data_IF_017301013856
#
_entry.id   IF_017301013856
#
_cell.length_a   1.000
_cell.length_b   1.000
_cell.length_c   1.000
_cell.angle_alpha   90.00
_cell.angle_beta   90.00
_cell.angle_gamma   90.00
#
_symmetry.space_group_name_H-M   'P 1'
#
loop_
_entity.id
_entity.type
_entity.pdbx_description
1 polymer ?
#
# COMPACT_ATOMS: atom_id res chain seq x y z
N UNK A 1 0.34 -28.55 -1.58
CA UNK A 1 -0.28 -27.66 -1.31
C UNK A 1 -0.39 -26.76 -2.92
N UNK A 2 -1.96 -26.48 -3.79
CA UNK A 2 -2.28 -26.12 -4.96
C UNK A 2 -1.75 -24.24 -4.55
N UNK A 3 -0.90 -24.44 -5.54
CA UNK A 3 0.03 -22.85 -5.79
C UNK A 3 -0.96 -22.00 -6.18
N UNK A 4 -2.27 -21.91 -6.70
CA UNK A 4 -3.15 -21.04 -6.77
C UNK A 4 -4.37 -20.71 -5.60
N UNK A 5 -4.21 -21.43 -4.20
CA UNK A 5 -4.90 -21.59 -3.39
C UNK A 5 -3.94 -21.26 -2.59
N UNK A 6 -2.95 -20.98 -2.36
CA UNK A 6 -1.27 -19.84 -1.75
C UNK A 6 -1.49 -18.50 -2.39
N UNK A 7 -2.20 -17.80 -3.74
CA UNK A 7 -1.62 -16.93 -4.41
C UNK A 7 -3.16 -16.41 -3.45
N UNK A 8 -4.54 -17.01 -3.68
CA UNK A 8 -5.84 -16.39 -3.32
C UNK A 8 -6.01 -16.44 -1.88
N UNK A 9 -5.02 -16.71 -0.76
CA UNK A 9 -4.87 -17.00 0.53
C UNK A 9 -4.32 -15.04 0.50
N UNK A 10 -3.33 -15.02 -0.21
CA UNK A 10 -2.07 -13.98 -0.11
C UNK A 10 -2.92 -12.75 -0.63
N UNK A 11 -3.60 -12.49 -1.65
CA UNK A 11 -4.10 -11.64 -2.62
C UNK A 11 -5.92 -11.57 -2.05
N UNK A 12 -5.75 -12.69 -0.73
CA UNK A 12 -7.59 -12.43 -0.38
C UNK A 12 -8.05 -10.69 -0.30
N UNK A 13 -9.49 -10.46 -0.84
CA UNK A 13 -10.23 -9.44 -0.92
C UNK A 13 -9.94 -8.50 0.71
N UNK A 14 -10.48 -9.71 1.84
CA UNK A 14 -10.49 -9.20 3.38
C UNK A 14 -8.56 -8.74 3.28
N UNK A 15 -7.80 -9.31 3.24
CA UNK A 15 -6.53 -8.81 3.46
C UNK A 15 -5.74 -7.62 2.50
N UNK A 16 -6.20 -7.23 1.55
CA UNK A 16 -5.54 -6.55 0.71
C UNK A 16 -6.98 -5.64 1.25
N UNK A 17 -7.93 -5.47 1.95
CA UNK A 17 -8.31 -4.48 2.13
C UNK A 17 -7.90 -3.74 3.57
N UNK A 18 -7.31 -4.75 4.61
CA UNK A 18 -6.78 -4.37 5.84
C UNK A 18 -4.94 -3.74 5.32
N UNK A 19 -4.58 -3.88 4.33
CA UNK A 19 -3.32 -3.30 3.78
C UNK A 19 -3.77 -2.08 3.42
N UNK A 20 -5.02 -1.85 2.54
CA UNK A 20 -5.12 -0.75 2.08
C UNK A 20 -5.94 0.37 2.97
N UNK A 21 -6.63 0.12 4.29
CA UNK A 21 -6.81 0.64 5.12
C UNK A 21 -5.66 1.13 6.05
N UNK A 22 -4.82 0.38 6.24
CA UNK A 22 -3.64 0.78 6.85
C UNK A 22 -2.66 1.85 5.71
N UNK A 23 -3.03 1.49 4.58
CA UNK A 23 -2.09 2.96 4.07
C UNK A 23 -2.75 4.15 3.95
N UNK A 24 -4.30 3.93 3.67
CA UNK A 24 -4.72 5.11 4.05
C UNK A 24 -4.74 5.95 5.51
N UNK A 25 -4.76 4.98 6.81
CA UNK A 25 -4.39 5.55 7.62
C UNK A 25 -2.69 6.25 8.12
N UNK A 26 -2.05 5.33 7.44
CA UNK A 26 -0.70 6.17 7.30
C UNK A 26 -0.95 7.68 7.09
N UNK A 27 -1.58 7.59 5.39
CA UNK A 27 -1.05 9.00 4.56
C UNK A 27 -2.50 10.01 5.38
N UNK A 28 -3.73 9.84 5.94
CA UNK A 28 -3.67 10.86 7.01
C UNK A 28 -2.98 11.03 7.76
N UNK A 29 -2.13 10.48 8.46
CA UNK A 29 -1.34 10.65 9.51
C UNK A 29 -0.48 12.13 8.89
N UNK A 30 -0.12 12.29 7.98
CA UNK A 30 0.72 13.56 7.23
C UNK A 30 0.05 14.55 6.72
N UNK A 31 -1.54 14.02 5.90
CA UNK A 31 -2.54 14.57 5.15
C UNK A 31 -4.10 14.32 5.14
N UNK A 32 -4.41 15.32 6.15
CA UNK A 32 -5.49 14.56 6.83
C UNK A 32 -6.95 14.61 5.85
N UNK A 33 -6.73 14.81 4.30
CA UNK A 33 -7.59 14.68 3.16
C UNK A 33 -7.20 12.80 2.46
N UNK A 34 -6.15 12.16 3.31
CA UNK A 34 -5.85 11.13 3.11
C UNK A 34 -4.97 10.80 1.91
N UNK A 35 -4.82 9.62 1.21
CA UNK A 35 -4.05 9.95 0.22
C UNK A 35 -4.55 10.13 -1.23
N UNK A 36 -3.77 10.47 -2.32
CA UNK A 36 -4.19 10.94 -3.64
C UNK A 36 -4.83 9.07 -4.36
N UNK A 37 -5.91 9.23 -4.74
CA UNK A 37 -6.73 8.03 -4.93
C UNK A 37 -6.07 6.97 -5.93
N UNK A 38 -5.10 7.54 -7.37
CA UNK A 38 -4.32 7.08 -7.59
C UNK A 38 -3.05 6.05 -7.50
N UNK A 39 -2.43 6.62 -6.12
CA UNK A 39 -1.22 6.08 -5.18
C UNK A 39 -1.78 4.36 -4.87
N UNK A 40 -3.43 4.64 -4.67
CA UNK A 40 -3.81 3.40 -4.11
C UNK A 40 -3.00 2.20 -4.70
N UNK A 41 -3.23 2.19 -6.17
CA UNK A 41 -2.86 0.60 -7.04
C UNK A 41 -1.24 0.88 -7.00
N UNK A 42 -0.49 1.36 -6.38
CA UNK A 42 0.85 1.12 -5.68
C UNK A 42 0.98 0.46 -4.79
N UNK A 43 -0.04 0.03 -4.26
CA UNK A 43 -0.12 -0.32 -2.66
C UNK A 43 0.33 -2.03 -2.84
N UNK A 44 -0.57 -2.41 -3.18
CA UNK A 44 -0.57 -4.02 -3.17
C UNK A 44 1.37 -4.30 -3.85
N UNK A 45 1.69 -3.86 -5.25
CA UNK A 45 2.88 -4.13 -5.61
C UNK A 45 4.29 -3.95 -4.79
N UNK A 46 3.99 -2.35 -3.83
CA UNK A 46 5.03 -2.60 -2.89
C UNK A 46 4.91 -3.14 -1.84
N UNK A 47 4.23 -3.15 -0.93
CA UNK A 47 3.65 -4.14 0.07
C UNK A 47 3.71 -5.92 0.00
N UNK A 48 3.57 -6.25 -0.94
CA UNK A 48 3.51 -7.41 -1.30
C UNK A 48 5.27 -8.25 -1.79
N UNK A 49 5.81 -7.35 -2.35
CA UNK A 49 7.00 -7.64 -2.61
C UNK A 49 8.53 -7.94 -1.00
N UNK A 50 8.71 -8.44 -0.84
CA UNK A 50 9.48 -8.90 0.47
C UNK A 50 10.44 -8.07 0.73
N UNK A 51 11.42 -7.64 -0.17
CA UNK A 51 12.28 -6.61 -0.12
C UNK A 51 12.10 -5.09 0.01
N UNK A 52 10.80 -4.48 -0.69
CA UNK A 52 10.44 -3.62 -0.73
C UNK A 52 9.76 -3.80 0.92
N UNK A 53 9.30 -4.64 1.15
CA UNK A 53 8.17 -4.51 2.75
C UNK A 53 9.30 -4.62 3.50
N UNK A 54 10.31 -5.67 3.55
CA UNK A 54 11.51 -5.62 4.64
C UNK A 54 11.38 -3.75 4.75
N UNK A 55 12.11 -3.33 4.04
CA UNK A 55 12.31 -1.82 3.60
C UNK A 55 11.36 -0.96 4.47
N UNK A 56 10.13 -1.03 3.98
CA UNK A 56 8.92 -0.32 4.39
C UNK A 56 9.28 -0.89 5.91
N UNK A 57 9.10 -1.89 6.50
CA UNK A 57 8.80 -1.94 8.13
C UNK A 57 10.24 -1.93 8.97
N UNK A 58 11.22 -1.35 8.25
CA UNK A 58 12.45 -0.39 8.80
C UNK A 58 12.31 0.89 8.71
N UNK A 59 11.60 1.12 8.32
CA UNK A 59 11.10 3.01 7.95
C UNK A 59 10.01 3.29 9.03
N UNK A 60 10.32 4.71 9.05
CA UNK A 60 9.68 5.14 10.46
C UNK A 60 9.30 6.73 9.72
N UNK A 61 8.43 7.33 10.55
CA UNK A 61 7.57 8.82 10.38
C UNK A 61 8.67 9.72 9.73
N UNK A 62 9.95 9.87 9.88
CA UNK A 62 11.01 10.84 9.28
C UNK A 62 11.27 10.29 7.30
N UNK A 63 10.58 8.85 7.46
CA UNK A 63 11.45 8.54 6.03
C UNK A 63 10.53 9.22 5.07
N UNK A 64 11.52 9.51 3.94
CA UNK A 64 11.03 9.44 2.60
C UNK A 64 11.57 8.76 2.05
N UNK A 65 10.97 9.60 0.05
CA UNK A 65 10.77 8.33 -0.79
C UNK A 65 12.12 8.15 -1.48
N UNK A 66 13.48 9.24 -1.15
CA UNK A 66 14.96 9.58 -1.47
C UNK A 66 15.13 8.32 -0.29
N UNK A 67 15.11 8.30 1.28
CA UNK A 67 15.76 7.64 1.96
C UNK A 67 15.22 6.23 1.99
N UNK A 68 13.81 5.68 1.24
CA UNK A 68 13.33 4.36 1.54
C UNK A 68 13.62 3.66 0.33
N UNK A 69 13.70 4.76 -1.00
CA UNK A 69 13.98 3.85 -2.16
C UNK A 69 14.97 3.96 -2.85
N UNK A 70 15.96 5.05 -2.70
CA UNK A 70 16.45 5.68 -4.03
C UNK A 70 17.67 5.52 -3.13
N UNK A 71 18.51 5.26 -2.06
CA UNK A 71 19.55 5.18 -1.48
C UNK A 71 20.69 3.66 -1.32
N UNK A 72 19.69 2.56 -2.24
CA UNK A 72 19.70 1.50 -1.89
C UNK A 72 19.79 0.83 -3.21
N UNK A 73 20.72 -0.02 -4.14
CA UNK A 73 20.73 -0.04 -5.55
C UNK A 73 19.92 -1.19 -5.32
N UNK A 74 19.57 -2.75 -4.58
CA UNK A 74 18.66 -3.84 -4.60
C UNK A 74 17.21 -3.39 -4.70
N UNK A 75 17.04 -2.43 -3.65
CA UNK A 75 15.51 -1.74 -3.45
C UNK A 75 15.39 -0.63 -4.73
N UNK A 76 16.31 0.43 -5.01
CA UNK A 76 16.08 0.57 -7.35
C UNK A 76 15.67 -0.20 -7.54
N UNK A 77 16.16 -1.51 -7.99
CA UNK A 77 15.97 -2.47 -9.06
C UNK A 77 14.99 -2.92 -8.78
N UNK A 78 14.27 -3.18 -7.51
CA UNK A 78 12.92 -3.70 -7.71
C UNK A 78 11.95 -3.02 -8.07
N UNK A 79 12.42 -1.62 -7.47
CA UNK A 79 11.04 -0.13 -8.51
C UNK A 79 10.69 -0.22 -9.42
N UNK A 80 11.91 -0.56 -10.61
CA UNK A 80 11.55 -0.74 -12.00
C UNK A 80 10.96 -1.87 -12.65
N UNK A 81 10.46 -3.06 -11.34
CA UNK A 81 9.53 -4.01 -11.44
C UNK A 81 8.17 -3.27 -10.95
N UNK A 82 7.83 -2.46 -11.14
CA UNK A 82 6.86 -1.93 -9.82
C UNK A 82 5.41 -2.22 -11.23
N UNK A 83 6.08 -0.93 -12.20
CA UNK A 83 5.15 -0.60 -13.19
C UNK A 83 4.24 -2.06 -13.91
N UNK A 84 5.10 -3.53 -14.12
CA UNK A 84 4.73 -4.64 -14.52
C UNK A 84 3.06 -4.95 -13.37
N UNK A 85 4.30 -5.09 -11.80
CA UNK A 85 3.46 -5.18 -10.95
C UNK A 85 1.75 -4.76 -10.89
N UNK A 86 1.72 -3.54 -11.31
CA UNK A 86 0.79 -2.93 -11.01
C UNK A 86 -0.38 -3.21 -12.10
N UNK A 87 0.16 -3.35 -13.25
CA UNK A 87 -0.89 -4.09 -14.29
C UNK A 87 -1.55 -5.48 -13.38
N UNK A 88 -0.49 -6.58 -12.95
CA UNK A 88 -1.37 -7.68 -12.46
C UNK A 88 -2.21 -7.55 -11.08
N UNK A 89 -2.01 -6.38 -10.48
CA UNK A 89 -2.50 -5.93 -8.83
C UNK A 89 -3.35 -5.47 -9.14
N UNK A 90 -4.13 -4.32 -10.09
CA UNK A 90 -4.84 -4.02 -10.43
C UNK A 90 -6.49 -4.33 -9.96
N UNK A 91 -6.68 -5.60 -10.34
CA UNK A 91 -8.00 -6.56 -10.02
C UNK A 91 -7.24 -6.48 -8.69
N UNK A 92 -7.09 -7.02 -7.81
CA UNK A 92 -7.03 -7.73 -6.81
C UNK A 92 -7.21 -6.44 -5.49
N UNK A 93 -6.60 -5.05 -6.19
CA UNK A 93 -6.58 -3.66 -5.04
C UNK A 93 -8.21 -3.50 -5.30
N UNK A 94 -8.81 -3.39 -6.52
CA UNK A 94 -10.08 -2.76 -6.84
C UNK A 94 -11.27 -4.18 -5.80
N UNK A 95 -10.70 -5.01 -6.24
CA UNK A 95 -11.67 -5.77 -5.02
C UNK A 95 -11.16 -5.68 -3.58
N UNK A 96 -9.91 -5.35 -3.10
CA UNK A 96 -9.39 -5.25 -2.05
C UNK A 96 -10.69 -3.32 -1.59
N UNK A 97 -10.57 -2.83 -2.73
CA UNK A 97 -10.78 -1.45 -2.28
C UNK A 97 -12.93 -1.71 -2.25
N UNK A 98 -13.37 -2.44 -2.57
CA UNK A 98 -15.01 -3.30 -2.95
C UNK A 98 -15.31 -3.14 -1.43
N UNK A 99 -14.10 -4.42 -1.00
CA UNK A 99 -14.42 -4.98 0.51
C UNK A 99 -14.18 -4.25 1.62
N UNK A 100 -13.49 -3.18 1.29
CA UNK A 100 -12.81 -2.36 2.31
C UNK A 100 -14.17 -1.52 2.30
N UNK A 101 -14.42 -1.03 1.26
CA UNK A 101 -16.00 -0.31 1.17
C UNK A 101 -17.13 -1.04 1.95
N UNK A 102 -17.20 -1.83 2.30
CA UNK A 102 -18.41 -2.81 2.64
C UNK A 102 -18.08 -3.00 4.55
N UNK A 103 -16.83 -2.91 4.54
CA UNK A 103 -16.67 -2.96 6.34
C UNK A 103 -16.40 -1.73 6.47
N UNK A 104 -16.08 -0.79 5.96
CA UNK A 104 -15.58 0.21 6.52
C UNK A 104 -16.22 1.55 5.78
N UNK A 105 -16.65 2.95 6.01
CA UNK A 105 -16.92 4.05 5.20
C UNK A 105 -15.88 4.50 4.65
N UNK A 106 -15.51 4.62 3.29
CA UNK A 106 -14.71 5.16 2.61
C UNK A 106 -15.07 6.17 1.21
N UNK A 107 -14.57 7.45 1.58
CA UNK A 107 -14.57 8.74 1.07
C UNK A 107 -13.75 8.59 -0.08
N UNK A 108 -14.40 8.23 -1.51
CA UNK A 108 -13.18 8.58 -2.40
C UNK A 108 -14.13 9.77 -3.53
N UNK A 109 -13.09 10.71 -3.57
CA UNK A 109 -12.83 11.32 -4.71
C UNK A 109 -11.68 11.36 -5.57
N UNK A 110 -10.84 12.91 -5.44
CA UNK A 110 -9.47 12.81 -5.70
C UNK A 110 -8.73 12.39 -4.87
N UNK A 111 -8.50 12.42 -3.53
CA UNK A 111 -8.67 11.20 -2.95
C UNK A 111 -9.61 10.51 -2.21
N UNK A 112 -8.55 9.66 -1.39
CA UNK A 112 -9.22 8.18 -0.74
C UNK A 112 -8.78 8.52 0.78
N UNK A 113 -9.73 8.31 1.73
CA UNK A 113 -9.72 8.50 3.42
C UNK A 113 -10.94 7.72 3.98
N UNK A 114 -10.36 6.96 5.01
CA UNK A 114 -11.78 5.87 5.98
C UNK A 114 -12.19 7.23 6.79
N UNK A 115 -13.63 7.09 6.87
CA UNK A 115 -14.66 8.18 7.10
C UNK A 115 -14.71 8.16 8.89
N UNK A 116 -14.86 5.99 8.77
CA UNK A 116 -14.09 6.37 10.52
C UNK A 116 -13.54 4.99 10.50
N UNK A 117 -12.91 4.94 11.95
CA UNK A 117 -12.04 3.70 12.21
C UNK A 117 -12.74 2.80 12.18
N UNK A 118 -11.89 1.59 11.86
CA UNK A 118 -12.49 -0.07 12.31
C UNK A 118 -12.37 -0.18 13.30
N UNK A 119 -13.48 -0.89 14.24
CA UNK A 119 -13.08 -1.14 15.19
C UNK A 119 -11.91 -2.20 15.09
N UNK A 120 -11.24 -2.44 16.35
CA UNK A 120 -9.92 -3.12 15.93
C UNK A 120 -10.12 -4.51 15.79
N UNK A 121 -9.88 -4.82 14.56
CA UNK A 121 -9.97 -6.78 14.00
C UNK A 121 -8.53 -7.08 14.90
N UNK A 122 -8.72 -7.61 15.74
CA UNK A 122 -8.04 -7.52 16.52
C UNK A 122 -6.59 -9.03 15.69
N UNK A 123 -5.69 -7.68 14.95
CA UNK A 123 -4.40 -8.59 14.02
C UNK A 123 -3.96 -9.13 15.13
N UNK A 124 -3.88 -10.77 15.55
CA UNK A 124 -4.19 -11.93 16.09
C UNK A 124 -3.25 -12.48 15.04
N UNK A 125 -2.51 -12.39 13.97
CA UNK A 125 -1.55 -13.28 13.43
C UNK A 125 0.40 -12.33 12.93
N UNK A 126 0.91 -12.59 13.49
CA UNK A 126 2.17 -11.64 13.83
C UNK A 126 2.29 -11.46 11.99
N UNK A 127 1.94 -12.36 11.10
CA UNK A 127 2.24 -12.45 9.72
C UNK A 127 1.88 -11.17 9.00
N UNK A 128 0.52 -10.77 9.26
CA UNK A 128 -0.08 -9.80 8.72
C UNK A 128 0.40 -8.72 9.23
N UNK A 129 0.89 -8.52 10.37
CA UNK A 129 1.52 -7.11 11.24
C UNK A 129 2.40 -6.61 10.26
N UNK A 130 3.66 -7.62 9.80
CA UNK A 130 4.75 -6.27 9.32
C UNK A 130 4.08 -6.14 7.58
N UNK A 131 2.82 -6.68 7.04
CA UNK A 131 2.38 -5.94 5.68
C UNK A 131 1.20 -4.78 6.16
N UNK A 132 0.79 -4.79 7.25
CA UNK A 132 -0.07 -3.70 7.79
C UNK A 132 0.74 -2.47 8.61
N UNK A 133 1.81 -3.02 8.98
CA UNK A 133 3.46 -1.73 9.46
C UNK A 133 3.88 -1.28 8.04
N UNK A 134 4.44 -2.43 6.95
CA UNK A 134 4.77 -1.58 5.62
C UNK A 134 3.87 -0.65 4.77
N UNK A 135 2.46 -1.06 4.88
CA UNK A 135 1.51 -0.33 4.48
C UNK A 135 1.51 1.11 4.46
N UNK A 136 1.30 1.23 6.38
CA UNK A 136 1.05 2.15 6.90
C UNK A 136 2.20 2.76 6.56
N UNK A 137 3.48 2.67 7.23
CA UNK A 137 4.66 3.72 6.78
C UNK A 137 4.76 3.98 5.01
N UNK A 138 4.60 3.32 3.98
CA UNK A 138 4.32 3.78 2.66
C UNK A 138 3.44 5.10 2.47
N UNK A 139 2.27 4.94 3.25
CA UNK A 139 1.48 5.67 3.16
C UNK A 139 1.95 7.26 3.70
N UNK A 140 2.48 6.68 4.59
CA UNK A 140 3.23 8.18 5.12
C UNK A 140 4.07 9.28 4.45
N UNK A 141 5.01 7.81 3.75
CA UNK A 141 6.27 7.95 2.40
C UNK A 141 5.57 8.85 1.49
N UNK A 142 4.19 8.21 0.57
CA UNK A 142 3.71 8.97 -0.51
C UNK A 142 3.37 10.16 -0.03
N UNK A 143 2.34 10.25 1.15
CA UNK A 143 1.75 12.06 0.86
C UNK A 143 2.49 12.64 1.57
N UNK A 144 4.21 12.57 1.62
CA UNK A 144 5.36 13.67 2.22
C UNK A 144 5.52 14.29 0.37
N UNK A 145 4.89 13.39 -0.71
CA UNK A 145 5.42 13.81 -1.73
C UNK A 145 4.27 13.97 -2.33
N UNK A 146 4.85 14.97 -3.58
CA UNK A 146 3.72 15.12 -4.51
C UNK A 146 2.83 14.31 -5.45
N UNK A 147 1.95 13.45 -5.51
CA UNK A 147 1.82 12.12 -6.23
C UNK A 147 2.51 11.77 -7.20
N UNK A 148 2.25 12.96 -8.28
CA UNK A 148 3.32 13.07 -9.71
C UNK A 148 4.76 12.71 -9.50
N UNK A 149 5.14 12.93 -8.69
CA UNK A 149 6.85 13.04 -7.84
C UNK A 149 6.86 11.59 -7.53
N UNK A 150 6.00 11.04 -7.06
CA UNK A 150 5.89 9.54 -6.00
C UNK A 150 6.10 8.53 -7.82
N UNK A 151 4.56 8.76 -8.90
CA UNK A 151 4.75 8.01 -10.11
C UNK A 151 6.11 8.40 -10.91
N UNK A 152 6.50 9.72 -11.01
CA UNK A 152 7.32 9.41 -11.68
C UNK A 152 8.91 9.17 -11.21
N UNK A 153 9.22 9.07 -9.79
CA UNK A 153 10.36 8.15 -8.97
C UNK A 153 9.92 6.41 -9.27
N UNK A 154 8.75 6.30 -9.14
CA UNK A 154 8.49 4.77 -9.36
C UNK A 154 8.29 4.55 -10.47
N UNK A 155 8.35 5.50 -11.63
CA UNK A 155 8.92 4.78 -13.10
C UNK A 155 7.21 4.18 -13.45
N UNK A 156 5.91 4.84 -12.60
CA UNK A 156 4.66 3.76 -13.26
C UNK A 156 4.03 4.97 -13.78
N UNK A 157 3.21 4.33 -14.98
CA UNK A 157 3.08 5.26 -16.13
C UNK A 157 1.59 4.38 -16.20
N UNK A 158 0.86 3.25 -16.00
CA UNK A 158 0.12 2.35 -15.70
C UNK A 158 -0.85 2.30 -14.70
N UNK A 159 -1.74 2.66 -14.49
CA UNK A 159 -2.49 3.16 -13.66
C UNK A 159 -3.68 3.22 -13.73
#
# INVERSE_FOLDING_TARGET
MNPQVIRDLKYSPSFVAEILYSFIQGARRVDERGAKFELIYLVVPFVMDDVLRAKLNRSNVSSTFQTAFLKDDEIKERLFLINDKVQYSKSVTNCGIIYLSSICEIIINSFILNGNDLEEISITNDYKKEFIKASYNLGIIFSKEGYVNVLLKSKVTNI
#
